data_IF_470141831065
#
_entry.id   IF_470141831065
#
_cell.length_a   1.000
_cell.length_b   1.000
_cell.length_c   1.000
_cell.angle_alpha   90.00
_cell.angle_beta   90.00
_cell.angle_gamma   90.00
#
_symmetry.space_group_name_H-M   'P 1'
#
loop_
_entity.id
_entity.type
_entity.pdbx_description
1 polymer ?
#
# COMPACT_ATOMS: atom_id res chain seq x y z
N UNK A 1 -27.18 -5.86 28.04
CA UNK A 1 -28.51 -7.07 27.43
C UNK A 1 -29.55 -6.52 26.79
N UNK A 2 -29.59 -5.79 25.30
CA UNK A 2 -31.18 -5.84 24.85
C UNK A 2 -31.47 -7.15 24.05
N UNK A 3 -32.21 -7.41 23.87
CA UNK A 3 -32.83 -8.48 23.30
C UNK A 3 -33.51 -7.63 22.11
N UNK A 4 -33.39 -8.28 20.99
CA UNK A 4 -34.47 -8.00 19.61
C UNK A 4 -34.46 -9.01 18.95
N UNK A 5 -35.42 -9.37 18.92
CA UNK A 5 -36.28 -10.63 18.62
C UNK A 5 -36.83 -9.98 17.26
N UNK A 6 -36.46 -10.54 16.02
CA UNK A 6 -36.94 -9.79 14.84
C UNK A 6 -36.38 -10.89 13.74
N UNK A 7 -37.51 -11.71 13.53
CA UNK A 7 -37.99 -12.78 12.66
C UNK A 7 -36.98 -12.18 10.95
N UNK A 8 -36.51 -13.28 10.41
CA UNK A 8 -36.19 -14.31 9.20
C UNK A 8 -36.44 -12.69 8.25
N UNK A 9 -35.23 -12.16 8.52
CA UNK A 9 -34.39 -11.84 6.84
C UNK A 9 -32.36 -11.72 7.03
N UNK A 10 -32.50 -12.50 6.52
CA UNK A 10 -30.88 -12.44 6.15
C UNK A 10 -30.84 -11.46 5.05
N UNK A 11 -30.72 -10.01 5.58
CA UNK A 11 -29.74 -9.03 4.97
C UNK A 11 -28.93 -9.29 5.22
N UNK A 12 -27.91 -9.92 3.98
CA UNK A 12 -26.73 -9.86 3.32
C UNK A 12 -26.20 -8.58 2.97
N UNK A 13 -25.81 -7.55 4.33
CA UNK A 13 -25.03 -6.34 4.29
C UNK A 13 -23.66 -7.22 3.98
N UNK A 14 -23.87 -7.15 2.45
CA UNK A 14 -22.22 -7.10 1.99
C UNK A 14 -21.54 -6.09 1.86
N UNK A 15 -21.21 -5.66 3.08
CA UNK A 15 -20.07 -4.51 3.37
C UNK A 15 -18.85 -4.62 1.93
N UNK A 16 -19.58 -4.04 0.76
CA UNK A 16 -17.91 -3.98 0.44
C UNK A 16 -17.05 -3.60 0.82
N UNK A 17 -16.65 -4.37 1.60
CA UNK A 17 -15.19 -4.10 2.49
C UNK A 17 -13.53 -3.76 1.81
N UNK A 18 -13.96 -4.14 0.25
CA UNK A 18 -12.32 -4.51 -0.35
C UNK A 18 -12.69 -2.62 -0.53
N UNK A 19 -13.25 -1.76 -0.81
CA UNK A 19 -13.15 -0.63 -1.72
C UNK A 19 -12.75 0.88 -0.03
N UNK A 20 -12.34 -0.23 1.26
CA UNK A 20 -11.65 0.65 2.01
C UNK A 20 -10.51 -0.46 2.67
N UNK A 21 -10.19 -0.56 1.82
CA UNK A 21 -8.78 -1.67 1.83
C UNK A 21 -7.53 -0.65 2.44
N UNK A 22 -6.43 -1.05 3.36
CA UNK A 22 -5.59 -0.06 3.39
C UNK A 22 -4.30 -1.34 2.60
N UNK A 23 -3.40 -0.56 1.66
CA UNK A 23 -2.46 -1.20 1.27
C UNK A 23 -0.95 -0.80 1.76
N UNK A 24 -0.25 -1.96 2.38
CA UNK A 24 1.29 -1.49 2.98
C UNK A 24 1.79 -1.05 2.73
N UNK A 25 2.78 -0.22 3.19
CA UNK A 25 4.06 0.74 2.55
C UNK A 25 5.27 -0.17 1.78
N UNK A 26 4.79 -1.62 1.47
CA UNK A 26 5.84 -2.50 0.62
C UNK A 26 5.03 -2.28 -0.79
N UNK A 27 3.63 -2.47 -1.16
CA UNK A 27 3.07 -1.71 -2.14
C UNK A 27 3.21 -0.58 -2.50
N UNK A 28 3.20 0.36 -1.40
CA UNK A 28 2.92 1.78 -1.91
C UNK A 28 3.95 2.44 -1.70
N UNK A 29 4.25 4.06 -2.23
CA UNK A 29 5.18 4.60 -2.11
C UNK A 29 4.23 5.98 -1.84
N UNK A 30 4.82 7.10 -1.26
CA UNK A 30 4.42 8.01 -0.20
C UNK A 30 5.10 9.64 -1.27
N UNK A 31 6.21 8.69 -1.82
CA UNK A 31 7.10 9.73 -2.00
C UNK A 31 6.95 11.25 -1.30
N UNK A 32 7.43 10.90 0.04
CA UNK A 32 7.50 12.19 1.08
C UNK A 32 6.62 13.15 1.03
N UNK A 33 5.13 12.92 1.08
CA UNK A 33 4.79 13.70 0.71
C UNK A 33 2.86 13.50 1.90
N UNK A 34 2.78 14.24 2.63
CA UNK A 34 1.69 14.14 3.23
C UNK A 34 0.26 13.69 2.96
N UNK A 35 -0.97 13.23 3.71
CA UNK A 35 -2.17 12.69 3.62
C UNK A 35 -2.64 13.65 2.93
N UNK A 36 -3.81 13.81 1.25
CA UNK A 36 -4.20 15.02 1.23
C UNK A 36 -5.55 14.66 0.50
N UNK A 37 -6.44 15.17 1.57
CA UNK A 37 -7.46 15.43 1.48
C UNK A 37 -8.33 16.06 0.31
N UNK A 38 -7.83 16.60 -0.30
CA UNK A 38 -8.22 17.77 -1.58
C UNK A 38 -7.90 16.88 -2.84
N UNK A 39 -7.30 15.81 -2.38
CA UNK A 39 -6.93 15.08 -3.78
C UNK A 39 -7.89 14.84 -4.61
N UNK A 40 -8.17 14.68 -6.15
CA UNK A 40 -9.02 13.96 -6.99
C UNK A 40 -8.93 12.09 -6.52
N UNK A 41 -8.45 12.01 -6.19
CA UNK A 41 -8.30 10.12 -5.44
C UNK A 41 -9.14 10.27 -4.55
N UNK A 42 -9.23 11.30 -3.68
CA UNK A 42 -9.54 10.85 -2.24
C UNK A 42 -11.63 10.39 -2.50
N UNK A 43 -11.91 9.30 -1.88
CA UNK A 43 -13.57 9.80 -2.01
C UNK A 43 -14.20 10.49 -1.21
N UNK A 44 -15.61 10.63 -1.50
CA UNK A 44 -16.64 11.73 -1.20
C UNK A 44 -17.18 10.72 0.33
N UNK A 45 -16.91 11.97 1.11
CA UNK A 45 -17.82 11.54 2.70
C UNK A 45 -18.52 10.12 2.54
N UNK A 46 -19.29 10.18 1.47
CA UNK A 46 -20.69 9.38 1.08
C UNK A 46 -20.51 8.08 0.42
N UNK A 47 -19.07 8.05 0.29
CA UNK A 47 -19.03 7.07 -0.45
C UNK A 47 -19.01 5.59 -0.53
N UNK A 48 -20.09 4.78 -1.27
CA UNK A 48 -20.28 3.56 -0.83
C UNK A 48 -21.51 3.25 0.14
N UNK A 49 -22.18 4.34 0.77
CA UNK A 49 -22.62 4.19 1.54
C UNK A 49 -24.50 4.03 0.75
N UNK A 50 -25.19 3.23 2.14
CA UNK A 50 -25.86 2.63 1.44
C UNK A 50 -27.76 3.44 2.36
N UNK A 51 -27.35 4.27 3.38
CA UNK A 51 -28.18 5.08 3.48
C UNK A 51 -28.13 6.36 3.88
N UNK A 52 -27.21 6.67 2.53
CA UNK A 52 -26.57 8.42 2.74
C UNK A 52 -26.11 8.97 4.19
N UNK A 53 -25.63 7.91 4.77
CA UNK A 53 -24.36 8.95 5.92
C UNK A 53 -23.39 8.70 5.78
N UNK A 54 -22.09 9.80 6.27
CA UNK A 54 -20.98 8.94 5.81
C UNK A 54 -20.11 8.07 5.98
N UNK A 55 -19.49 7.77 5.05
CA UNK A 55 -18.42 6.17 5.40
C UNK A 55 -17.01 6.80 5.43
N UNK A 56 -16.64 8.19 5.82
CA UNK A 56 -15.03 8.86 5.73
C UNK A 56 -15.90 10.10 6.53
N UNK A 57 -14.82 10.01 7.30
CA UNK A 57 -14.84 11.63 8.46
C UNK A 57 -13.16 11.72 8.31
N UNK A 58 -12.72 12.97 8.10
CA UNK A 58 -11.54 13.76 8.20
C UNK A 58 -11.08 13.52 9.74
N UNK A 59 -10.13 13.32 10.05
CA UNK A 59 -9.76 13.60 11.75
C UNK A 59 -9.53 14.78 12.41
N UNK A 60 -9.02 15.69 10.77
CA UNK A 60 -9.18 17.49 11.01
C UNK A 60 -10.48 18.13 10.95
N UNK A 61 -11.07 18.64 11.86
CA UNK A 61 -12.11 19.85 11.81
C UNK A 61 -12.12 20.74 10.46
N UNK A 62 -13.40 20.63 9.96
CA UNK A 62 -13.16 21.59 9.21
C UNK A 62 -12.98 21.18 7.60
N UNK A 63 -12.53 20.08 7.37
CA UNK A 63 -11.94 19.56 6.11
C UNK A 63 -13.10 19.04 4.92
N UNK A 64 -12.92 19.61 3.87
CA UNK A 64 -13.68 18.75 3.04
C UNK A 64 -12.79 17.85 2.23
N UNK A 65 -14.15 16.45 1.50
CA UNK A 65 -13.53 15.87 0.95
C UNK A 65 -13.99 15.31 -0.30
N UNK A 66 -13.23 14.75 -1.54
CA UNK A 66 -14.05 14.18 -2.66
C UNK A 66 -14.53 15.23 -3.83
N UNK A 67 -13.52 16.41 -4.12
CA UNK A 67 -13.91 17.53 -4.60
C UNK A 67 -13.17 16.44 -6.17
N UNK A 68 -13.64 16.86 -7.03
CA UNK A 68 -13.93 16.00 -8.23
C UNK A 68 -13.67 17.84 -9.36
N UNK A 69 -13.09 18.54 -9.35
CA UNK A 69 -12.75 19.72 -10.05
C UNK A 69 -11.46 19.74 -10.84
N UNK A 70 -10.30 18.89 -10.24
CA UNK A 70 -9.33 18.82 -10.82
C UNK A 70 -8.07 18.00 -10.03
N UNK A 71 -6.85 18.29 -10.36
CA UNK A 71 -5.70 18.24 -9.76
C UNK A 71 -5.29 18.82 -8.60
N UNK A 72 -4.97 18.18 -7.27
CA UNK A 72 -4.36 19.17 -6.20
C UNK A 72 -3.01 19.11 -6.99
N UNK A 73 -1.94 20.17 -5.69
CA UNK A 73 -0.78 20.42 -5.64
C UNK A 73 0.23 18.69 -5.52
N UNK A 74 -0.67 18.19 -4.66
CA UNK A 74 0.16 16.88 -4.19
C UNK A 74 -0.19 15.75 -5.43
N UNK A 75 -1.10 15.84 -6.18
CA UNK A 75 -1.44 14.71 -7.33
C UNK A 75 -0.27 15.25 -8.30
N UNK A 76 -0.26 16.34 -8.93
CA UNK A 76 0.29 16.75 -9.62
C UNK A 76 1.86 16.49 -9.66
N UNK A 77 2.27 16.74 -8.15
CA UNK A 77 3.71 16.39 -7.85
C UNK A 77 4.27 14.79 -7.53
N UNK A 78 2.72 14.13 -7.43
CA UNK A 78 3.10 12.93 -7.09
C UNK A 78 3.57 12.21 -8.96
N UNK A 79 2.45 12.39 -9.34
CA UNK A 79 2.30 12.18 -10.82
C UNK A 79 3.99 12.58 -11.64
N UNK A 80 4.29 13.75 -11.49
CA UNK A 80 5.15 14.40 -12.01
C UNK A 80 6.72 13.70 -11.33
N UNK A 81 6.93 13.35 -10.30
CA UNK A 81 7.98 12.35 -9.55
C UNK A 81 7.99 11.07 -9.78
N UNK A 82 6.40 10.70 -9.68
CA UNK A 82 6.45 9.11 -10.25
C UNK A 82 6.75 8.66 -11.99
N UNK A 83 6.34 10.04 -12.81
CA UNK A 83 6.76 9.44 -14.40
C UNK A 83 8.35 10.48 -14.51
N UNK A 84 8.85 10.94 -14.03
CA UNK A 84 10.06 12.00 -13.68
C UNK A 84 9.53 12.92 -15.11
N UNK A 85 8.37 13.73 -15.26
CA UNK A 85 8.17 14.58 -15.96
C UNK A 85 8.87 15.62 -15.87
N UNK A 86 9.36 16.63 -16.84
CA UNK A 86 10.13 17.44 -17.09
C UNK A 86 9.17 18.48 -15.96
N UNK A 87 10.13 19.35 -15.38
CA UNK A 87 9.22 20.36 -14.45
C UNK A 87 9.91 21.76 -15.39
N UNK A 88 9.40 21.99 -16.31
CA UNK A 88 9.17 23.23 -16.68
C UNK A 88 9.28 24.21 -15.52
N UNK A 89 10.44 25.07 -15.27
CA UNK A 89 10.46 25.98 -14.34
C UNK A 89 9.52 27.04 -14.67
N UNK A 90 8.70 26.74 -14.32
CA UNK A 90 7.43 28.01 -14.66
C UNK A 90 7.82 29.25 -13.47
N UNK A 91 8.71 30.29 -13.43
CA UNK A 91 8.99 30.87 -13.03
C UNK A 91 7.71 31.72 -13.01
N UNK A 92 7.15 31.91 -12.00
CA UNK A 92 6.01 33.24 -11.37
C UNK A 92 6.71 34.39 -11.81
N UNK A 93 6.77 34.24 -13.21
CA UNK A 93 7.09 35.84 -13.56
C UNK A 93 5.57 36.59 -13.33
N UNK A 94 5.27 37.34 -12.76
CA UNK A 94 3.93 38.03 -12.25
C UNK A 94 3.45 38.68 -14.00
N UNK A 95 2.09 38.43 -13.96
CA UNK A 95 1.41 38.72 -15.50
C UNK A 95 1.52 39.73 -15.54
N UNK A 96 2.32 40.09 -17.00
CA UNK A 96 2.75 41.56 -17.42
C UNK A 96 1.59 41.44 -18.50
N UNK A 97 1.24 42.84 -18.41
CA UNK A 97 -0.07 43.01 -19.40
C UNK A 97 0.56 42.96 -20.79
N UNK A 98 -0.05 42.85 -21.85
CA UNK A 98 -0.14 43.00 -23.17
C UNK A 98 1.26 43.73 -24.05
N UNK A 99 1.23 42.53 -25.04
CA UNK A 99 1.24 43.13 -26.27
C UNK A 99 2.68 42.73 -27.19
N UNK A 100 2.26 42.00 -28.34
CA UNK A 100 2.80 42.39 -29.79
C UNK A 100 4.69 41.43 -29.92
N UNK A 101 4.51 40.35 -30.72
CA UNK A 101 5.02 40.22 -32.01
C UNK A 101 6.50 39.81 -31.82
N UNK A 102 6.85 39.03 -32.90
CA UNK A 102 7.90 38.75 -33.98
C UNK A 102 9.00 37.91 -33.72
N UNK A 103 9.18 36.52 -34.82
CA UNK A 103 10.12 35.81 -34.82
C UNK A 103 11.40 35.65 -35.06
N UNK A 104 11.94 34.48 -34.68
CA UNK A 104 13.33 33.73 -35.64
C UNK A 104 14.02 33.02 -35.04
N UNK A 105 13.98 31.76 -35.11
CA UNK A 105 15.43 31.27 -35.64
C UNK A 105 16.61 30.46 -34.99
N UNK A 106 16.57 29.70 -35.09
CA UNK A 106 18.33 28.59 -34.66
C UNK A 106 18.59 27.91 -33.73
N UNK A 107 18.98 26.84 -33.98
CA UNK A 107 20.30 25.83 -33.86
C UNK A 107 20.99 26.30 -32.54
N UNK A 108 21.69 24.93 -32.11
CA UNK A 108 22.48 24.22 -32.40
C UNK A 108 22.67 23.23 -31.38
N UNK A 109 22.73 21.35 -31.90
CA UNK A 109 23.52 20.32 -31.19
C UNK A 109 24.62 20.66 -30.64
N UNK A 110 24.78 19.70 -29.57
CA UNK A 110 25.93 18.81 -29.15
C UNK A 110 25.72 17.88 -28.13
N UNK A 111 26.73 16.57 -28.50
CA UNK A 111 26.56 15.59 -28.30
C UNK A 111 27.52 14.88 -27.13
N UNK A 112 27.48 14.10 -25.98
CA UNK A 112 28.11 12.87 -25.83
C UNK A 112 28.06 11.98 -24.71
N UNK A 113 27.48 10.66 -24.90
CA UNK A 113 28.33 9.72 -25.12
C UNK A 113 29.13 9.01 -23.91
N UNK A 114 28.11 7.12 -23.90
CA UNK A 114 29.05 6.44 -23.11
C UNK A 114 29.54 6.71 -21.82
N UNK A 115 29.71 5.16 -20.75
CA UNK A 115 29.64 4.24 -21.71
C UNK A 115 29.12 2.69 -20.20
N UNK A 116 28.59 1.76 -20.17
CA UNK A 116 28.88 0.83 -18.72
C UNK A 116 30.16 -0.10 -18.50
N UNK A 117 30.22 -0.70 -18.14
CA UNK A 117 29.60 -2.01 -18.18
C UNK A 117 29.37 -3.00 -16.70
N UNK A 118 28.24 -4.15 -16.90
CA UNK A 118 28.26 -5.77 -16.70
C UNK A 118 29.27 -6.09 -16.04
N UNK A 119 28.76 -7.41 -15.07
CA UNK A 119 28.98 -8.31 -14.77
C UNK A 119 28.47 -9.26 -13.52
N UNK A 120 27.81 -10.28 -14.07
CA UNK A 120 27.01 -11.20 -13.57
C UNK A 120 28.21 -12.37 -12.74
N UNK A 121 28.16 -13.03 -12.04
CA UNK A 121 27.83 -14.28 -11.36
C UNK A 121 27.94 -15.41 -10.18
N UNK A 122 27.12 -16.31 -10.42
CA UNK A 122 26.77 -17.28 -9.26
C UNK A 122 27.59 -18.05 -8.89
N UNK A 123 27.42 -19.06 -7.54
CA UNK A 123 28.04 -20.40 -7.50
C UNK A 123 26.86 -20.38 -6.23
N UNK A 124 26.90 -22.15 -5.92
CA UNK A 124 26.15 -23.13 -5.22
C UNK A 124 26.98 -24.01 -3.69
N UNK A 125 26.15 -24.33 -3.08
CA UNK A 125 26.57 -25.41 -1.81
C UNK A 125 26.59 -25.64 -0.66
N UNK A 126 26.54 -26.23 -0.41
CA UNK A 126 25.85 -27.51 0.56
C UNK A 126 25.44 -27.66 1.80
N UNK A 127 24.72 -28.32 2.51
CA UNK A 127 23.99 -29.57 3.66
C UNK A 127 25.18 -29.78 4.39
N UNK A 128 24.97 -29.25 5.81
CA UNK A 128 25.33 -30.23 7.28
C UNK A 128 24.15 -29.99 8.26
N UNK A 129 23.74 -31.16 9.03
CA UNK A 129 22.44 -31.90 9.44
C UNK A 129 22.68 -31.46 10.94
N UNK A 130 23.80 -30.68 11.61
CA UNK A 130 24.05 -30.57 13.16
C UNK A 130 24.01 -29.12 13.50
N UNK A 131 23.86 -28.44 12.43
CA UNK A 131 23.68 -27.06 12.46
C UNK A 131 22.43 -26.21 12.57
N UNK A 132 21.43 -26.95 12.25
CA UNK A 132 19.84 -27.10 12.39
C UNK A 132 19.11 -26.65 13.93
N UNK A 133 20.26 -26.89 14.83
CA UNK A 133 19.53 -26.23 16.50
C UNK A 133 20.10 -25.02 16.69
N UNK A 134 21.93 -24.82 16.15
CA UNK A 134 22.25 -23.64 16.26
C UNK A 134 21.37 -22.37 15.28
N UNK A 135 21.23 -23.03 13.99
CA UNK A 135 20.56 -22.09 13.20
C UNK A 135 19.48 -22.08 13.71
N UNK A 136 18.55 -22.58 14.04
CA UNK A 136 17.47 -22.49 14.81
C UNK A 136 17.32 -21.19 15.89
N UNK A 137 18.40 -21.34 16.73
CA UNK A 137 18.93 -20.50 18.07
C UNK A 137 19.47 -19.23 17.36
N UNK A 138 20.02 -19.09 16.23
CA UNK A 138 20.25 -18.01 15.43
C UNK A 138 19.43 -17.01 14.74
N UNK A 139 18.28 -18.19 13.86
CA UNK A 139 17.14 -17.24 13.33
C UNK A 139 16.14 -17.52 14.09
N UNK A 140 15.81 -18.07 15.11
CA UNK A 140 15.06 -17.13 16.24
C UNK A 140 15.79 -15.68 16.62
N UNK A 141 16.94 -15.59 17.40
CA UNK A 141 17.77 -13.82 17.43
C UNK A 141 17.19 -13.50 15.88
N UNK A 142 17.27 -13.55 14.72
CA UNK A 142 17.23 -12.84 13.67
C UNK A 142 15.81 -12.16 13.64
N UNK A 143 14.68 -13.25 13.82
CA UNK A 143 13.69 -13.44 13.14
C UNK A 143 12.83 -12.37 13.96
N UNK A 144 13.01 -12.18 15.60
CA UNK A 144 12.25 -11.95 16.66
C UNK A 144 13.07 -10.26 16.76
N UNK A 145 13.11 -9.58 16.15
CA UNK A 145 13.25 -8.13 16.16
C UNK A 145 12.22 -7.27 15.80
N UNK A 146 11.77 -6.04 16.59
CA UNK A 146 10.82 -4.95 15.93
C UNK A 146 11.71 -4.76 14.98
N UNK A 147 10.89 -4.63 13.82
CA UNK A 147 10.75 -4.03 12.43
C UNK A 147 10.89 -2.15 12.22
N UNK A 148 9.63 -1.95 13.53
CA UNK A 148 9.86 -0.50 13.33
C UNK A 148 10.14 0.27 14.88
N UNK A 149 10.93 1.66 14.71
CA UNK A 149 11.62 1.77 16.03
C UNK A 149 10.75 2.23 17.02
N UNK A 150 9.24 2.77 17.08
CA UNK A 150 7.85 2.89 17.50
C UNK A 150 7.33 1.86 18.40
N UNK A 151 8.08 0.68 18.27
CA UNK A 151 7.27 -0.63 18.30
C UNK A 151 7.23 -0.50 20.35
N UNK A 152 8.09 -0.12 20.87
CA UNK A 152 8.73 -0.25 22.58
C UNK A 152 6.76 1.05 22.86
N UNK A 153 6.71 2.13 21.76
CA UNK A 153 5.46 3.22 22.67
C UNK A 153 3.94 2.22 22.10
N UNK A 154 4.30 1.70 21.22
CA UNK A 154 3.19 1.04 20.39
C UNK A 154 2.75 -0.09 21.50
N UNK A 155 3.50 -1.14 22.06
CA UNK A 155 3.43 -2.29 23.17
C UNK A 155 2.92 -1.26 24.61
N UNK A 156 3.74 -0.46 25.18
CA UNK A 156 3.18 0.35 26.13
C UNK A 156 1.83 1.03 26.13
N UNK A 157 1.17 1.80 24.89
CA UNK A 157 -0.19 2.40 24.47
C UNK A 157 -1.11 0.88 24.39
N UNK A 158 -0.55 -0.29 24.42
CA UNK A 158 -1.60 -1.66 24.73
C UNK A 158 -2.04 -2.25 23.10
N UNK A 159 -1.39 -1.54 22.38
CA UNK A 159 -1.56 -1.93 20.98
C UNK A 159 -1.22 -3.38 20.84
N UNK A 160 -0.09 -4.10 21.52
CA UNK A 160 -0.29 -5.40 21.61
C UNK A 160 -1.79 -6.80 22.32
N UNK A 161 -2.36 -6.07 22.93
CA UNK A 161 -3.80 -6.99 23.32
C UNK A 161 -4.81 -6.16 22.33
N UNK A 162 -5.12 -4.88 21.32
CA UNK A 162 -6.19 -4.33 20.72
C UNK A 162 -6.31 -5.35 20.13
N UNK A 163 -7.72 -5.71 19.49
CA UNK A 163 -7.78 -6.86 18.60
C UNK A 163 -7.72 -6.03 17.21
N UNK A 164 -7.83 -4.56 16.98
CA UNK A 164 -7.52 -4.27 15.55
C UNK A 164 -6.21 -3.94 15.46
N UNK A 165 -5.19 -4.33 16.05
CA UNK A 165 -3.85 -3.86 15.87
C UNK A 165 -2.86 -4.63 15.67
N UNK A 166 -3.52 -6.13 16.78
CA UNK A 166 -2.67 -7.84 16.84
C UNK A 166 -2.13 -8.12 15.87
N UNK A 167 -2.35 -7.93 14.23
CA UNK A 167 -1.81 -8.79 13.38
C UNK A 167 -0.97 -7.73 12.34
N UNK A 168 -1.11 -6.35 12.75
CA UNK A 168 0.52 -5.14 12.97
C UNK A 168 0.97 -5.37 13.36
N UNK A 169 0.67 -5.67 14.99
CA UNK A 169 1.74 -5.76 16.41
C UNK A 169 2.53 -7.13 15.95
N UNK A 170 1.54 -8.06 16.09
CA UNK A 170 2.47 -9.84 15.38
C UNK A 170 3.61 -9.61 14.48
N UNK A 171 3.40 -8.61 13.55
CA UNK A 171 4.00 -8.49 12.18
C UNK A 171 5.14 -7.72 12.07
N UNK A 172 5.11 -6.77 13.11
CA UNK A 172 5.70 -5.52 12.96
C UNK A 172 6.77 -5.57 14.34
N UNK A 173 6.44 -5.80 15.44
CA UNK A 173 6.56 -5.68 16.64
C UNK A 173 6.64 -6.92 17.58
N UNK A 174 6.71 -7.94 17.25
CA UNK A 174 7.07 -9.80 17.78
C UNK A 174 7.97 -9.37 19.07
N UNK A 175 8.67 -8.43 19.06
CA UNK A 175 9.41 -8.56 20.04
C UNK A 175 8.88 -7.43 21.67
N UNK A 176 8.52 -6.14 21.29
CA UNK A 176 8.02 -5.26 21.83
C UNK A 176 6.93 -6.00 22.42
N UNK A 177 6.04 -6.85 21.83
CA UNK A 177 5.09 -7.56 22.18
C UNK A 177 4.93 -8.95 22.76
N UNK A 178 6.71 -9.52 22.57
CA UNK A 178 6.96 -10.73 24.06
C UNK A 178 6.24 -11.69 22.46
N UNK A 179 6.15 -11.93 21.19
CA UNK A 179 5.70 -12.86 20.53
C UNK A 179 6.62 -13.06 19.88
N UNK A 180 7.91 -13.49 20.30
CA UNK A 180 9.04 -14.16 19.72
C UNK A 180 8.57 -15.71 19.60
N UNK A 181 8.06 -15.96 19.67
CA UNK A 181 7.33 -18.02 19.77
C UNK A 181 7.01 -18.05 17.94
N UNK A 182 8.07 -18.96 17.59
CA UNK A 182 8.03 -19.35 15.83
C UNK A 182 6.96 -20.71 16.36
N UNK A 183 5.46 -20.03 15.85
CA UNK A 183 4.59 -20.87 15.37
C UNK A 183 4.89 -21.46 14.54
N UNK A 184 5.34 -23.18 14.71
CA UNK A 184 5.15 -23.83 13.55
C UNK A 184 4.01 -24.06 13.66
N UNK A 185 2.84 -22.86 12.97
CA UNK A 185 1.46 -23.37 13.00
C UNK A 185 1.21 -24.78 11.62
N UNK A 186 1.13 -26.01 12.05
CA UNK A 186 0.57 -26.77 11.33
C UNK A 186 -1.05 -26.66 10.67
N UNK A 187 -1.32 -25.21 10.41
CA UNK A 187 -2.35 -25.01 10.25
C UNK A 187 -2.61 -25.71 8.88
N UNK A 188 -4.11 -26.27 9.14
CA UNK A 188 -5.11 -27.34 8.28
C UNK A 188 -4.95 -26.10 7.14
N UNK A 189 -4.22 -26.94 6.15
CA UNK A 189 -4.23 -26.07 4.56
C UNK A 189 -5.65 -25.23 4.40
N UNK A 190 -5.57 -23.68 4.44
CA UNK A 190 -6.30 -22.49 4.26
C UNK A 190 -7.27 -23.33 2.48
N UNK A 191 -8.54 -23.11 2.98
CA UNK A 191 -9.05 -23.57 1.22
C UNK A 191 -8.53 -22.26 0.43
N UNK A 192 -7.98 -22.61 -0.53
CA UNK A 192 -8.07 -21.70 -1.71
C UNK A 192 -8.93 -21.40 -2.41
N UNK A 193 -8.82 -19.98 -1.63
CA UNK A 193 -10.44 -18.94 -2.28
C UNK A 193 -9.83 -17.44 -2.69
N UNK A 194 -10.81 -16.70 -3.23
CA UNK A 194 -10.62 -15.51 -3.32
C UNK A 194 -11.00 -14.59 -2.82
N UNK A 195 -10.52 -13.56 -1.55
CA UNK A 195 -11.08 -12.99 -0.40
C UNK A 195 -11.55 -11.70 -1.33
N UNK A 196 -11.80 -11.50 -2.72
CA UNK A 196 -12.07 -10.54 -3.56
C UNK A 196 -12.93 -10.91 -4.91
N UNK A 197 -14.66 -10.30 -4.71
CA UNK A 197 -15.41 -10.54 -5.80
C UNK A 197 -14.96 -10.06 -7.22
N UNK A 198 -14.20 -9.22 -7.14
CA UNK A 198 -13.04 -8.51 -8.42
C UNK A 198 -12.13 -9.35 -8.94
N UNK A 199 -11.71 -10.36 -8.19
CA UNK A 199 -10.13 -11.25 -8.43
C UNK A 199 -10.03 -11.91 -9.66
N UNK A 200 -11.53 -12.52 -10.27
CA UNK A 200 -11.64 -13.16 -11.67
C UNK A 200 -11.20 -11.84 -12.23
N UNK A 201 -11.71 -11.06 -12.26
CA UNK A 201 -11.64 -9.73 -13.71
C UNK A 201 -10.45 -9.52 -13.35
N UNK A 202 -9.82 -9.07 -12.26
CA UNK A 202 -8.27 -8.24 -12.12
C UNK A 202 -7.24 -9.34 -12.38
N UNK A 203 -7.52 -10.53 -12.37
CA UNK A 203 -6.79 -11.89 -12.65
C UNK A 203 -7.00 -11.60 -14.71
N UNK A 204 -7.61 -11.92 -15.15
CA UNK A 204 -7.84 -11.67 -16.71
C UNK A 204 -7.38 -10.76 -17.39
N UNK A 205 -7.01 -9.40 -16.63
CA UNK A 205 -6.43 -8.09 -16.89
C UNK A 205 -5.09 -7.96 -16.47
N UNK A 206 -4.33 -9.20 -15.92
CA UNK A 206 -2.96 -10.03 -16.13
C UNK A 206 -2.80 -9.14 -14.98
N UNK A 207 -3.37 -8.65 -13.85
CA UNK A 207 -2.63 -8.35 -12.55
C UNK A 207 -1.76 -8.89 -11.84
N UNK A 208 -1.82 -10.65 -11.98
CA UNK A 208 -1.13 -11.58 -11.12
C UNK A 208 0.27 -11.65 -12.01
N UNK A 209 0.41 -10.91 -12.71
CA UNK A 209 2.01 -10.74 -13.31
C UNK A 209 2.66 -9.63 -13.09
N UNK A 210 2.02 -8.63 -12.69
CA UNK A 210 2.77 -7.21 -12.40
C UNK A 210 2.75 -7.53 -11.66
N UNK A 211 4.46 -7.08 -11.21
CA UNK A 211 5.50 -6.77 -10.29
C UNK A 211 4.91 -6.39 -9.11
N UNK A 212 4.13 -4.97 -9.25
CA UNK A 212 3.23 -4.16 -8.28
C UNK A 212 2.42 -4.80 -7.24
N UNK A 213 1.51 -5.71 -8.55
CA UNK A 213 0.42 -6.42 -7.39
C UNK A 213 0.90 -7.90 -7.78
N UNK A 214 1.71 -8.55 -7.93
CA UNK A 214 2.20 -10.41 -7.62
C UNK A 214 2.02 -10.12 -5.87
N UNK A 215 2.27 -9.82 -5.47
CA UNK A 215 1.59 -9.92 -3.53
C UNK A 215 0.94 -9.56 -3.29
N UNK A 216 -0.26 -8.68 -3.75
CA UNK A 216 -1.73 -8.40 -3.30
C UNK A 216 -2.43 -9.50 -3.93
N UNK A 217 -2.19 -10.05 -5.32
CA UNK A 217 -3.12 -10.86 -6.02
C UNK A 217 -2.35 -12.27 -5.36
N UNK A 218 -1.23 -12.73 -4.79
CA UNK A 218 -1.47 -14.02 -4.58
C UNK A 218 -1.74 -13.77 -3.09
N UNK A 219 -1.88 -12.94 -2.15
CA UNK A 219 -2.65 -13.03 -0.90
C UNK A 219 -4.14 -13.17 -1.43
N UNK A 220 -4.77 -11.96 -2.12
CA UNK A 220 -6.42 -12.00 -2.01
C UNK A 220 -6.71 -12.52 -3.11
N UNK A 221 -6.22 -12.92 -4.22
CA UNK A 221 -6.92 -13.39 -5.47
C UNK A 221 -6.40 -15.04 -5.97
N UNK A 222 -5.61 -15.07 -4.66
CA UNK A 222 -5.03 -16.68 -4.92
C UNK A 222 -5.27 -17.91 -6.21
N UNK A 223 -6.74 -18.36 -6.07
CA UNK A 223 -7.75 -18.74 -6.52
C UNK A 223 -7.65 -18.48 -8.49
N UNK A 224 -7.82 -17.34 -8.53
CA UNK A 224 -8.50 -16.26 -9.53
C UNK A 224 -6.63 -16.63 -10.41
N UNK A 225 -5.87 -16.18 -9.94
CA UNK A 225 -4.22 -16.11 -9.82
C UNK A 225 -3.76 -17.99 -10.59
N UNK A 226 -4.35 -18.49 -9.92
CA UNK A 226 -3.79 -20.16 -10.52
C UNK A 226 -2.55 -20.41 -9.20
N UNK A 227 -2.73 -19.15 -8.08
CA UNK A 227 -1.42 -19.67 -7.44
C UNK A 227 -1.92 -20.19 -5.82
N UNK A 228 -2.96 -21.03 -6.33
CA UNK A 228 -3.02 -22.27 -5.39
C UNK A 228 -2.24 -23.04 -6.03
#
# INVERSE_FOLDING_TARGET
>A
MITLSLTGATLNLVFKADQFDKYSLQMIDHLNTDYDYGSVMHYASTAFSKNGKPTIEPRKKGIEIGQRVGFSEIDLYKINKLYNCPQSETTLTPLPETESDMKSEARVSSKSKKQGPTGSASVAGSSSTEEANNLISVLKKVACVDKRPDCEFLARAGHCESKFSESFMTENCPQSCGRCEISTTTEAPKPCEDSRSWCERWANSGMCTQQIFKDYMKIKCAKSCQLC
#
